data_IF_304580409546
#
_entry.id   IF_304580409546
#
_cell.length_a   1.000
_cell.length_b   1.000
_cell.length_c   1.000
_cell.angle_alpha   90.00
_cell.angle_beta   90.00
_cell.angle_gamma   90.00
#
_symmetry.space_group_name_H-M   'P 1'
#
loop_
_entity.id
_entity.type
_entity.pdbx_description
1 polymer ?
#
# COMPACT_ATOMS: atom_id res chain seq x y z
N UNK A 1 5.54 10.69 17.19
CA UNK A 1 5.19 10.92 18.48
C UNK A 1 5.67 9.88 19.55
N UNK A 2 6.10 10.38 20.84
CA UNK A 2 6.34 9.25 22.36
C UNK A 2 5.10 8.67 22.25
N UNK A 3 5.13 7.32 22.41
CA UNK A 3 3.97 6.33 23.22
C UNK A 3 4.23 6.19 24.28
N UNK A 4 3.47 6.54 25.31
CA UNK A 4 3.35 6.56 26.58
C UNK A 4 2.31 5.29 27.23
N UNK A 5 2.26 3.91 26.76
CA UNK A 5 1.53 2.80 27.20
C UNK A 5 1.77 1.78 25.80
N UNK A 6 0.96 0.19 26.74
CA UNK A 6 0.93 -0.31 25.95
C UNK A 6 0.15 -0.48 24.39
N UNK A 7 -1.02 0.07 25.24
CA UNK A 7 -2.46 0.18 23.90
C UNK A 7 -1.47 1.32 23.17
N UNK A 8 -1.13 2.13 23.22
CA UNK A 8 -0.49 3.47 22.30
C UNK A 8 0.55 2.49 21.10
N UNK A 9 1.09 1.74 21.87
CA UNK A 9 2.00 0.85 20.86
C UNK A 9 1.41 -0.36 19.97
N UNK A 10 0.34 -1.09 20.64
CA UNK A 10 -0.21 -1.65 19.97
C UNK A 10 -1.18 -1.30 18.91
N UNK A 11 -1.93 0.31 19.24
CA UNK A 11 -2.78 0.82 18.38
C UNK A 11 -2.00 1.16 17.08
N UNK A 12 -0.48 1.94 17.40
CA UNK A 12 0.27 2.30 16.40
C UNK A 12 0.91 1.14 15.26
N UNK A 13 0.84 0.15 16.08
CA UNK A 13 1.62 -1.03 14.99
C UNK A 13 0.20 -1.76 14.42
N UNK A 14 -1.05 -1.43 14.80
CA UNK A 14 -2.70 -2.19 14.10
C UNK A 14 -2.84 -1.14 13.12
N UNK A 15 -2.79 0.66 13.57
CA UNK A 15 -2.77 1.71 12.44
C UNK A 15 -1.79 0.91 11.21
N UNK A 16 -0.22 0.11 11.53
CA UNK A 16 0.34 0.47 10.39
C UNK A 16 1.65 1.48 10.62
N UNK A 17 1.41 2.11 11.32
CA UNK A 17 2.63 2.92 12.28
C UNK A 17 4.17 2.24 12.23
N UNK A 18 5.52 2.64 11.84
CA UNK A 18 6.77 2.42 11.96
C UNK A 18 6.56 2.71 13.15
N UNK A 19 6.63 1.66 14.28
CA UNK A 19 7.33 1.54 15.60
C UNK A 19 8.70 1.68 16.23
N UNK A 20 9.36 2.34 16.74
CA UNK A 20 10.53 2.28 17.34
C UNK A 20 10.99 2.41 18.72
N UNK A 21 11.81 1.63 19.37
CA UNK A 21 12.02 1.29 20.65
C UNK A 21 13.31 1.95 20.91
N UNK A 22 13.81 2.75 22.16
CA UNK A 22 14.95 2.64 22.50
C UNK A 22 15.01 2.51 24.08
N UNK A 23 16.15 2.15 24.57
CA UNK A 23 15.98 2.39 26.37
C UNK A 23 15.95 3.79 27.16
N UNK A 24 15.48 4.13 27.93
CA UNK A 24 15.17 5.16 28.33
C UNK A 24 16.27 6.03 28.89
N UNK A 25 16.69 7.36 27.92
CA UNK A 25 17.78 8.73 28.07
C UNK A 25 18.69 8.16 26.75
N UNK A 26 18.42 7.13 25.90
CA UNK A 26 19.01 7.12 25.04
C UNK A 26 18.16 7.84 23.39
N UNK A 27 18.98 7.82 22.72
CA UNK A 27 18.48 9.15 21.26
C UNK A 27 18.57 7.49 19.75
N UNK A 28 19.30 6.32 20.58
CA UNK A 28 19.81 5.51 19.91
C UNK A 28 18.08 4.25 19.20
N UNK A 29 17.25 5.21 18.43
CA UNK A 29 16.12 4.43 18.25
C UNK A 29 16.11 3.31 16.91
N UNK A 30 15.74 2.26 17.31
CA UNK A 30 15.80 0.60 16.89
C UNK A 30 14.21 0.75 16.42
N UNK A 31 13.98 -0.39 14.98
CA UNK A 31 12.64 -0.14 14.83
C UNK A 31 12.27 -1.69 15.42
N UNK A 32 10.59 -1.61 15.74
CA UNK A 32 10.08 -2.69 16.22
C UNK A 32 9.78 -3.67 15.11
N UNK A 33 9.98 -4.68 15.00
CA UNK A 33 10.07 -5.31 14.20
C UNK A 33 9.82 -7.11 14.72
N UNK A 34 10.06 -7.67 13.73
CA UNK A 34 9.51 -9.64 13.77
C UNK A 34 10.98 -9.87 14.15
N UNK A 35 12.42 -9.25 14.29
CA UNK A 35 13.71 -9.55 14.40
C UNK A 35 13.83 -8.96 15.79
N UNK A 36 12.95 -8.17 16.30
CA UNK A 36 13.52 -7.59 17.78
C UNK A 36 13.64 -8.12 19.09
N UNK A 37 14.64 -8.20 19.70
CA UNK A 37 14.32 -9.07 20.78
C UNK A 37 14.28 -8.63 21.59
N UNK A 38 12.66 -7.95 22.23
CA UNK A 38 11.75 -7.24 23.34
C UNK A 38 10.48 -8.20 23.48
N UNK A 39 10.92 -8.35 24.98
CA UNK A 39 9.95 -9.10 25.72
C UNK A 39 8.80 -8.83 26.11
N UNK A 40 7.46 -9.27 26.11
CA UNK A 40 6.42 -8.63 26.09
C UNK A 40 6.07 -7.87 27.54
N UNK A 41 6.62 -8.25 28.26
CA UNK A 41 7.36 -7.36 29.55
C UNK A 41 8.16 -6.18 29.51
N UNK A 42 8.66 -5.64 28.44
CA UNK A 42 9.75 -4.74 28.45
C UNK A 42 8.21 -3.64 28.17
N UNK A 43 7.23 -3.93 27.39
CA UNK A 43 6.03 -2.81 26.89
C UNK A 43 5.39 -2.30 28.47
N UNK A 44 5.71 -2.90 29.49
CA UNK A 44 5.61 -2.32 31.08
C UNK A 44 6.11 -1.92 31.93
N UNK A 45 7.65 -2.18 31.83
CA UNK A 45 9.02 -2.08 32.63
C UNK A 45 8.96 -0.12 32.81
N UNK A 46 8.97 0.40 31.91
CA UNK A 46 9.17 1.75 32.15
C UNK A 46 10.61 1.77 31.65
N UNK A 47 11.65 0.57 31.27
CA UNK A 47 13.05 0.64 30.81
C UNK A 47 13.38 1.00 29.39
N UNK A 48 11.92 1.40 28.42
CA UNK A 48 12.40 0.76 26.84
C UNK A 48 11.15 2.23 26.72
N UNK A 49 11.78 3.29 25.85
CA UNK A 49 10.78 4.31 25.41
C UNK A 49 10.33 3.83 24.01
N UNK A 50 8.87 4.43 23.52
CA UNK A 50 8.45 4.06 22.31
C UNK A 50 8.20 5.02 21.53
N UNK A 51 8.26 5.29 20.15
CA UNK A 51 7.42 6.24 19.60
C UNK A 51 7.12 5.56 18.28
N UNK A 52 6.35 6.02 17.21
CA UNK A 52 5.93 5.97 16.33
C UNK A 52 5.81 6.99 15.53
N UNK A 53 5.91 6.62 14.35
CA UNK A 53 6.05 7.71 13.18
C UNK A 53 4.94 8.12 12.60
N UNK A 54 4.75 9.54 12.53
CA UNK A 54 3.16 9.64 12.18
C UNK A 54 2.77 9.37 10.65
N UNK A 55 1.70 9.08 10.74
CA UNK A 55 1.26 9.17 9.15
C UNK A 55 1.10 9.77 8.45
N UNK A 56 2.03 9.83 7.04
CA UNK A 56 2.16 11.33 6.36
C UNK A 56 0.83 11.71 6.18
N UNK A 57 1.03 12.69 5.61
CA UNK A 57 -0.13 13.75 5.46
C UNK A 57 0.15 14.10 4.04
N UNK A 58 -0.86 13.65 2.55
CA UNK A 58 -1.14 14.00 1.82
C UNK A 58 -1.34 15.30 1.02
N UNK A 59 -0.22 16.04 0.15
CA UNK A 59 -0.45 17.24 -0.26
C UNK A 59 -1.83 17.25 -1.15
N UNK A 60 -2.71 18.22 -0.70
CA UNK A 60 -4.05 18.46 -1.18
C UNK A 60 -4.29 19.99 -2.16
N UNK A 61 -4.86 19.82 -2.95
CA UNK A 61 -5.65 18.57 -3.78
C UNK A 61 -4.48 17.76 -4.40
N UNK A 62 -4.91 16.08 -4.57
CA UNK A 62 -4.47 15.42 -5.27
C UNK A 62 -4.27 15.63 -6.65
N UNK A 63 -2.76 16.21 -7.32
CA UNK A 63 -3.22 16.88 -8.90
C UNK A 63 -3.26 15.14 -10.27
N UNK A 64 -4.57 15.38 -10.88
CA UNK A 64 -4.42 14.44 -12.00
C UNK A 64 -4.00 14.97 -12.94
N UNK A 65 -2.82 13.88 -13.52
CA UNK A 65 -2.68 14.22 -14.96
C UNK A 65 -3.38 14.15 -15.95
N UNK A 66 -3.49 14.32 -17.23
CA UNK A 66 -4.56 14.21 -18.27
C UNK A 66 -4.71 12.41 -18.58
N UNK A 67 -4.45 11.69 -17.99
CA UNK A 67 -3.90 10.27 -18.20
C UNK A 67 -5.18 9.45 -17.66
N UNK A 68 -5.63 10.46 -16.66
CA UNK A 68 -6.10 9.59 -15.27
C UNK A 68 -7.69 9.61 -15.44
N UNK A 69 -8.21 8.74 -16.12
CA UNK A 69 -9.25 8.60 -17.19
C UNK A 69 -10.54 8.03 -16.30
N UNK A 70 -9.80 6.77 -15.26
CA UNK A 70 -10.79 5.64 -14.78
C UNK A 70 -11.21 6.19 -13.40
N UNK A 71 -13.09 5.82 -13.21
CA UNK A 71 -13.09 5.57 -11.80
C UNK A 71 -12.52 5.28 -10.61
N UNK A 72 -12.13 4.24 -10.93
CA UNK A 72 -10.94 3.66 -9.95
C UNK A 72 -9.69 3.33 -10.80
N UNK A 73 -8.55 3.94 -10.32
CA UNK A 73 -7.24 3.75 -10.87
C UNK A 73 -5.83 4.34 -10.03
N UNK A 74 -4.95 3.64 -10.39
CA UNK A 74 -3.55 4.06 -9.46
C UNK A 74 -3.18 5.42 -9.79
N UNK A 75 -3.04 6.36 -8.71
CA UNK A 75 -2.27 7.73 -9.31
C UNK A 75 -0.69 7.99 -8.85
N UNK A 76 -0.39 7.23 -7.88
CA UNK A 76 0.91 7.56 -7.56
C UNK A 76 1.52 7.16 -6.26
N UNK A 77 3.18 6.97 -6.05
CA UNK A 77 3.56 6.09 -4.62
C UNK A 77 3.95 7.54 -3.60
N UNK A 78 3.23 7.95 -2.60
CA UNK A 78 3.87 9.01 -1.64
C UNK A 78 4.56 8.00 -0.61
N UNK A 79 5.82 8.47 -0.09
CA UNK A 79 6.43 8.06 1.62
C UNK A 79 5.49 6.65 1.36
N UNK A 80 6.12 5.96 0.50
CA UNK A 80 5.77 4.29 0.56
C UNK A 80 4.22 3.95 0.46
N UNK A 81 3.27 4.54 0.46
CA UNK A 81 2.17 4.41 0.11
C UNK A 81 1.40 4.38 -1.45
N UNK A 82 0.62 3.61 -2.18
CA UNK A 82 0.20 3.46 -3.09
C UNK A 82 -0.99 4.44 -2.85
N UNK A 83 -1.32 5.57 -3.59
CA UNK A 83 -2.55 6.20 -3.60
C UNK A 83 -3.52 5.90 -4.92
N UNK A 84 -4.72 5.61 -4.54
CA UNK A 84 -5.40 5.06 -5.52
C UNK A 84 -6.83 6.46 -5.39
N UNK A 85 -7.61 6.40 -6.70
CA UNK A 85 -8.63 6.92 -6.86
C UNK A 85 -9.66 5.30 -7.11
N UNK A 86 -11.40 5.73 -5.98
CA UNK A 86 -12.15 4.83 -6.56
C UNK A 86 -13.64 5.50 -6.60
N UNK A 87 -13.81 5.39 -7.48
CA UNK A 87 -15.72 5.84 -7.66
C UNK A 87 -16.84 5.28 -8.23
N UNK A 88 -17.72 5.28 -8.05
CA UNK A 88 -18.97 5.01 -9.33
C UNK A 88 -18.93 6.39 -9.89
N UNK A 89 -19.69 7.09 -9.33
CA UNK A 89 -20.13 8.80 -9.56
C UNK A 89 -19.48 9.75 -9.35
N UNK A 90 -19.03 9.29 -8.12
CA UNK A 90 -17.77 10.55 -7.75
C UNK A 90 -16.38 9.57 -7.16
N UNK A 91 -15.21 10.43 -7.32
CA UNK A 91 -14.21 9.48 -6.73
C UNK A 91 -13.33 10.08 -5.63
N UNK A 92 -13.16 8.93 -4.91
CA UNK A 92 -12.98 8.89 -3.55
C UNK A 92 -10.91 8.44 -3.24
N UNK A 93 -9.77 9.34 -2.79
CA UNK A 93 -8.97 9.13 -2.77
C UNK A 93 -8.47 7.73 -1.43
N UNK A 94 -8.03 6.78 -1.63
CA UNK A 94 -7.63 5.84 -0.70
C UNK A 94 -5.60 6.22 -0.83
N UNK A 95 -5.21 5.59 0.44
CA UNK A 95 -4.12 4.88 0.46
C UNK A 95 -3.85 3.91 0.42
N UNK A 96 -3.08 3.25 0.01
CA UNK A 96 -2.65 1.96 0.63
C UNK A 96 -1.19 1.48 1.12
N UNK A 97 -0.79 1.07 2.11
CA UNK A 97 0.46 0.21 2.87
C UNK A 97 0.18 -1.29 2.25
N UNK A 98 1.29 -1.87 1.69
CA UNK A 98 1.89 -2.93 1.34
C UNK A 98 2.61 -3.52 2.23
N UNK A 99 1.99 -4.27 3.25
CA UNK A 99 2.87 -5.07 3.89
C UNK A 99 3.87 -6.08 3.14
N UNK A 100 5.68 -6.17 3.29
CA UNK A 100 6.23 -6.90 2.23
C UNK A 100 6.27 -8.50 2.48
N UNK A 101 5.13 -9.10 3.52
CA UNK A 101 5.42 -10.32 3.67
C UNK A 101 4.56 -11.28 2.58
N UNK A 102 5.43 -12.47 1.64
CA UNK A 102 3.96 -13.31 1.42
C UNK A 102 4.17 -13.12 0.25
N UNK A 103 4.77 -14.14 -1.13
CA UNK A 103 4.72 -15.32 -1.93
C UNK A 103 2.72 -15.52 -1.31
N UNK A 104 1.69 -15.59 -2.12
CA UNK A 104 0.79 -16.36 -1.80
C UNK A 104 -0.98 -15.37 -1.71
N UNK A 105 -1.35 -16.35 -3.25
CA UNK A 105 -3.23 -16.01 -3.42
C UNK A 105 -3.88 -14.86 -3.16
N UNK A 106 -3.47 -14.12 -1.86
CA UNK A 106 -4.68 -13.12 -1.11
C UNK A 106 -4.23 -11.88 -1.45
N UNK A 107 -3.46 -11.34 -2.61
CA UNK A 107 -3.10 -10.53 -2.62
C UNK A 107 -3.40 -9.17 -2.10
N UNK A 108 -4.74 -8.89 -1.52
CA UNK A 108 -5.19 -7.76 -0.90
C UNK A 108 -5.35 -7.87 0.60
N UNK A 109 -5.51 -8.89 1.11
CA UNK A 109 -5.41 -8.99 2.59
C UNK A 109 -4.34 -8.49 3.37
N UNK A 110 -3.44 -8.44 2.93
CA UNK A 110 -2.28 -8.04 3.50
C UNK A 110 -1.87 -6.56 3.52
N UNK A 111 -2.87 -6.14 2.64
CA UNK A 111 -2.47 -4.27 2.64
C UNK A 111 -3.69 -3.68 3.56
N UNK A 112 -2.81 -2.64 4.29
CA UNK A 112 -3.78 -1.67 5.11
C UNK A 112 -4.16 -0.83 3.94
N UNK A 113 -5.21 -0.41 4.28
CA UNK A 113 -6.18 0.95 3.37
C UNK A 113 -6.22 2.08 4.50
N UNK A 114 -6.06 3.03 4.19
CA UNK A 114 -6.58 4.47 4.99
C UNK A 114 -7.53 5.03 3.58
N UNK A 115 -8.96 5.49 4.67
CA UNK A 115 -9.50 6.83 3.14
C UNK A 115 -8.75 8.02 3.50
N UNK A 116 -8.34 8.82 2.36
CA UNK A 116 -7.61 10.33 2.16
C UNK A 116 -8.57 10.95 2.55
N UNK A 117 -8.75 11.96 3.64
CA UNK A 117 -9.76 12.84 4.21
C UNK A 117 -9.07 14.25 3.08
N UNK A 118 -10.03 15.59 3.12
CA UNK A 118 -9.96 16.39 2.81
C UNK A 118 -8.68 17.43 3.08
N UNK A 119 -8.40 17.21 4.04
CA UNK A 119 -6.76 17.72 5.11
C UNK A 119 -6.37 16.87 4.60
N UNK A 120 -6.30 15.94 3.72
CA UNK A 120 -4.75 15.16 3.00
C UNK A 120 -4.67 13.77 4.27
N UNK A 121 -5.24 14.03 5.52
CA UNK A 121 -5.33 13.13 6.95
C UNK A 121 -5.39 11.44 6.18
N UNK A 122 -4.98 10.88 7.09
CA UNK A 122 -5.06 8.92 7.05
C UNK A 122 -5.66 8.78 7.83
N UNK A 123 -7.31 8.00 6.94
CA UNK A 123 -8.01 7.55 8.47
C UNK A 123 -7.99 6.11 7.78
N UNK A 124 -7.69 5.28 8.63
CA UNK A 124 -7.49 3.24 9.00
C UNK A 124 -8.88 3.16 8.67
N UNK A 125 -9.00 1.85 7.62
CA UNK A 125 -10.24 1.30 7.37
C UNK A 125 -10.05 0.10 7.84
N UNK A 126 -11.61 -0.28 8.38
CA UNK A 126 -11.73 -1.58 8.88
C UNK A 126 -12.04 -2.36 7.46
N UNK A 127 -11.50 -3.15 6.86
CA UNK A 127 -12.27 -3.80 5.53
C UNK A 127 -13.20 -4.73 5.95
N UNK A 128 -13.85 -5.35 7.20
CA UNK A 128 -14.91 -5.99 7.37
C UNK A 128 -16.05 -5.21 7.08
N UNK A 129 -16.18 -3.65 7.24
CA UNK A 129 -17.25 -2.83 7.38
C UNK A 129 -17.16 -1.50 6.32
N UNK A 130 -16.12 -2.05 5.39
CA UNK A 130 -15.72 -0.92 4.14
C UNK A 130 -16.87 -2.07 3.27
N UNK A 131 -17.84 -1.06 2.32
CA UNK A 131 -18.77 -1.77 1.13
C UNK A 131 -17.46 -1.97 0.23
N UNK A 132 -17.89 -3.25 -0.65
CA UNK A 132 -17.43 -4.31 -1.20
C UNK A 132 -17.09 -3.75 -2.36
N UNK A 133 -17.94 -2.62 -3.33
CA UNK A 133 -17.21 -2.05 -4.13
C UNK A 133 -15.69 -1.32 -4.51
N UNK A 134 -16.03 -1.02 -2.87
CA UNK A 134 -14.43 0.19 -2.91
C UNK A 134 -13.69 -1.11 -3.06
N UNK A 135 -14.05 -2.05 -2.52
CA UNK A 135 -12.62 -3.24 -2.28
C UNK A 135 -12.33 -3.94 -3.64
N UNK A 136 -13.92 -3.94 -4.17
CA UNK A 136 -13.01 -4.07 -5.74
C UNK A 136 -12.53 -3.83 -6.25
N UNK A 137 -12.61 -2.39 -6.17
CA UNK A 137 -12.36 -0.88 -6.92
C UNK A 137 -10.68 -0.65 -7.03
N UNK A 138 -10.61 -0.96 -5.49
CA UNK A 138 -8.88 -0.81 -5.09
C UNK A 138 -8.10 -1.82 -5.57
N UNK A 139 -8.93 -3.13 -5.53
CA UNK A 139 -8.08 -4.23 -6.38
C UNK A 139 -8.14 -4.34 -7.62
N UNK A 140 -9.01 -4.55 -8.36
CA UNK A 140 -9.18 -4.17 -9.57
C UNK A 140 -7.73 -2.71 -10.31
N UNK A 141 -8.20 -1.63 -9.34
CA UNK A 141 -7.08 -0.33 -10.04
C UNK A 141 -5.47 -1.09 -9.95
N UNK A 142 -5.41 -1.73 -8.22
CA UNK A 142 -4.19 -2.09 -8.28
C UNK A 142 -3.21 -3.26 -9.55
N UNK A 143 -4.67 -4.60 -9.73
CA UNK A 143 -3.97 -5.11 -10.93
C UNK A 143 -3.61 -4.93 -12.11
N UNK A 144 -4.65 -3.23 -12.53
CA UNK A 144 -4.33 -2.82 -13.91
C UNK A 144 -3.09 -2.11 -13.53
N UNK A 145 -3.09 -1.36 -12.65
CA UNK A 145 -1.54 -0.80 -12.20
C UNK A 145 -0.35 -1.94 -12.58
N UNK A 146 -0.10 -2.84 -12.04
CA UNK A 146 0.84 -4.18 -11.80
C UNK A 146 0.53 -4.50 -13.22
N UNK A 147 -0.30 -5.03 -14.03
CA UNK A 147 -0.36 -5.27 -15.52
C UNK A 147 0.44 -4.23 -16.46
N UNK A 148 0.11 -3.07 -16.10
CA UNK A 148 0.56 -2.02 -17.00
C UNK A 148 2.32 -1.93 -16.48
N UNK A 149 2.83 -2.11 -15.75
CA UNK A 149 4.31 -1.95 -15.26
C UNK A 149 4.58 -3.23 -15.97
N UNK A 150 4.59 -4.44 -15.72
CA UNK A 150 4.93 -5.61 -16.46
C UNK A 150 4.35 -5.47 -17.78
N UNK A 151 3.67 -4.57 -18.45
CA UNK A 151 3.85 -4.36 -19.96
C UNK A 151 4.80 -3.57 -20.05
N UNK A 152 5.25 -2.70 -19.49
CA UNK A 152 5.84 -1.80 -19.78
C UNK A 152 7.77 -2.35 -19.50
N UNK A 153 7.88 -3.09 -18.63
CA UNK A 153 8.79 -3.49 -18.76
C UNK A 153 9.29 -4.56 -19.89
N UNK A 154 7.46 -5.34 -19.96
CA UNK A 154 8.41 -6.64 -21.35
C UNK A 154 8.22 -5.66 -22.80
N UNK A 155 7.56 -4.43 -22.85
CA UNK A 155 8.07 -3.55 -23.66
C UNK A 155 9.55 -3.28 -23.92
N UNK A 156 9.82 -2.98 -22.70
CA UNK A 156 11.28 -2.15 -22.90
C UNK A 156 12.93 -2.79 -22.89
N UNK A 157 12.31 -4.62 -22.70
CA UNK A 157 12.92 -5.28 -23.03
C UNK A 157 13.19 -6.26 -24.71
N UNK A 158 12.19 -5.26 -25.33
CA UNK A 158 12.36 -5.69 -26.43
C UNK A 158 11.06 -6.53 -26.15
N UNK A 159 10.20 -8.02 -25.82
CA UNK A 159 10.01 -8.82 -25.72
C UNK A 159 9.09 -9.06 -26.86
N UNK A 160 8.34 -8.30 -26.57
CA UNK A 160 6.95 -7.61 -28.18
C UNK A 160 7.73 -7.77 -29.44
N UNK A 161 8.80 -7.46 -30.14
CA UNK A 161 9.81 -7.77 -31.26
C UNK A 161 10.62 -9.35 -31.18
N UNK A 162 10.51 -10.00 -29.81
CA UNK A 162 11.24 -11.27 -29.83
C UNK A 162 10.65 -12.28 -31.02
N UNK A 163 11.32 -13.30 -31.70
CA UNK A 163 10.83 -13.92 -32.31
C UNK A 163 10.35 -15.12 -31.77
N UNK A 164 10.22 -15.66 -30.21
CA UNK A 164 9.75 -16.33 -29.16
C UNK A 164 8.17 -15.49 -29.22
N UNK A 165 7.95 -13.95 -29.05
CA UNK A 165 6.42 -13.55 -29.34
C UNK A 165 5.93 -13.63 -30.23
N UNK A 166 6.61 -13.72 -32.23
CA UNK A 166 6.26 -13.82 -32.68
C UNK A 166 5.44 -15.58 -32.97
N UNK A 167 5.82 -15.81 -32.89
CA UNK A 167 6.23 -17.41 -32.42
C UNK A 167 4.44 -17.77 -32.01
N UNK A 168 4.15 -17.37 -30.87
CA UNK A 168 3.41 -17.61 -29.61
C UNK A 168 2.64 -16.67 -30.37
N UNK A 169 2.15 -15.34 -30.90
CA UNK A 169 1.26 -14.81 -31.57
C UNK A 169 0.64 -15.86 -32.74
N UNK A 170 1.60 -16.14 -33.64
CA UNK A 170 0.98 -17.02 -34.76
C UNK A 170 0.30 -18.44 -34.50
N UNK A 171 0.75 -18.99 -33.44
CA UNK A 171 0.36 -20.19 -32.95
C UNK A 171 -0.77 -20.21 -31.96
N UNK A 172 -1.33 -18.75 -31.49
CA UNK A 172 -2.10 -18.66 -30.91
C UNK A 172 -3.58 -17.46 -31.60
N UNK A 173 -3.06 -17.20 -32.84
CA UNK A 173 -4.06 -16.58 -33.68
C UNK A 173 -5.37 -17.42 -34.21
N UNK A 174 -6.28 -16.91 -33.71
CA UNK A 174 -7.94 -17.45 -33.31
C UNK A 174 -8.16 -17.70 -35.62
N UNK A 175 -8.59 -19.21 -35.61
CA UNK A 175 -8.79 -19.28 -37.06
C UNK A 175 -9.28 -18.85 -37.61
N UNK A 176 -9.48 -17.49 -38.71
CA UNK A 176 -10.09 -16.51 -39.74
C UNK A 176 -9.90 -15.42 -39.41
N UNK A 177 -9.01 -14.73 -38.61
CA UNK A 177 -8.33 -13.46 -38.66
C UNK A 177 -7.14 -13.43 -39.78
N UNK A 178 -7.61 -12.69 -41.15
CA UNK A 178 -6.52 -12.72 -42.37
C UNK A 178 -6.26 -11.36 -41.89
#
# INVERSE_FOLDING_TARGET
>A
MILNSADQIFEALLNGQLVYWCECGSDDWSPLNDRTQINFVDLYTGFLQFKADELPVIPMPIELNSTHRYFSEYIKTFEGLEIYRVGKTRASYFALRVKSSGTIADYFCNTTIYSIQPDGSLRKMDKSLTPKWILDGLENARVAMRKNKRHQVLESTGFFASEDYKNFKRNNRPAGVR
#
